data_IF_269092605575
#
_entry.id   IF_269092605575
#
_cell.length_a   1.000
_cell.length_b   1.000
_cell.length_c   1.000
_cell.angle_alpha   90.00
_cell.angle_beta   90.00
_cell.angle_gamma   90.00
#
_symmetry.space_group_name_H-M   'P 1'
#
loop_
_entity.id
_entity.type
_entity.pdbx_description
1 polymer ?
#
# COMPACT_ATOMS: atom_id res chain seq x y z
N UNK A 1 30.06 -12.02 1.75
CA UNK A 1 29.79 -11.60 0.56
C UNK A 1 28.17 -11.41 0.86
N UNK A 2 27.77 -9.90 0.56
CA UNK A 2 27.00 -8.99 0.60
C UNK A 2 25.21 -9.14 -0.11
N UNK A 3 24.44 -10.23 0.56
CA UNK A 3 23.41 -10.58 -0.14
C UNK A 3 22.46 -9.36 -0.66
N UNK A 4 22.38 -8.77 -1.95
CA UNK A 4 21.06 -7.56 -2.30
C UNK A 4 19.82 -8.86 -2.84
N UNK A 5 18.93 -8.71 -1.50
CA UNK A 5 17.80 -9.03 -2.24
C UNK A 5 16.77 -8.05 -2.54
N UNK A 6 16.42 -7.61 -4.32
CA UNK A 6 15.20 -6.77 -4.08
C UNK A 6 13.97 -7.77 -4.35
N UNK A 7 12.93 -7.51 -3.74
CA UNK A 7 11.51 -7.88 -4.41
C UNK A 7 10.48 -6.47 -4.49
N UNK A 8 10.03 -6.58 -5.45
CA UNK A 8 9.09 -5.56 -6.29
C UNK A 8 7.32 -5.97 -6.21
N UNK A 9 6.62 -6.27 -4.72
CA UNK A 9 5.65 -6.01 -4.65
C UNK A 9 4.79 -5.30 -5.94
N UNK A 10 3.62 -5.74 -6.51
CA UNK A 10 2.93 -4.50 -7.29
C UNK A 10 1.85 -5.08 -7.14
N UNK A 11 0.24 -4.56 -6.63
CA UNK A 11 -0.76 -4.59 -7.03
C UNK A 11 -1.14 -5.88 -8.35
N UNK A 12 -1.31 -7.29 -7.94
CA UNK A 12 -1.62 -8.01 -9.21
C UNK A 12 -2.41 -7.45 -9.97
N UNK A 13 -1.45 -7.74 -11.33
CA UNK A 13 -2.40 -6.57 -12.87
C UNK A 13 -3.64 -7.52 -13.34
N UNK A 14 -4.97 -6.76 -12.77
CA UNK A 14 -5.94 -7.05 -13.17
C UNK A 14 -5.95 -7.59 -14.46
N UNK A 15 -6.69 -8.34 -15.78
CA UNK A 15 -6.66 -8.81 -16.79
C UNK A 15 -7.26 -7.41 -17.49
N UNK A 16 -6.61 -7.15 -18.58
CA UNK A 16 -7.11 -5.83 -19.19
C UNK A 16 -8.35 -5.54 -19.58
N UNK A 17 -9.28 -6.44 -19.79
CA UNK A 17 -10.62 -6.91 -19.87
C UNK A 17 -11.31 -6.02 -18.16
N UNK A 18 -10.91 -6.40 -17.41
CA UNK A 18 -11.31 -5.86 -15.88
C UNK A 18 -10.72 -4.22 -15.93
N UNK A 19 -10.15 -3.85 -16.52
CA UNK A 19 -9.36 -2.15 -15.85
C UNK A 19 -9.77 -1.74 -17.54
N UNK A 20 -10.39 -2.28 -18.47
CA UNK A 20 -11.78 -1.48 -19.78
C UNK A 20 -12.71 -1.59 -18.76
N UNK A 21 -13.26 -2.32 -18.33
CA UNK A 21 -14.74 -2.24 -17.59
C UNK A 21 -14.86 -1.26 -16.62
N UNK A 22 -13.93 -1.42 -15.80
CA UNK A 22 -13.82 -0.15 -14.60
C UNK A 22 -13.49 1.14 -15.55
N UNK A 23 -13.27 1.64 -16.54
CA UNK A 23 -12.52 2.68 -16.77
C UNK A 23 -14.44 3.04 -17.57
N UNK A 24 -14.93 1.86 -18.39
CA UNK A 24 -16.52 2.22 -19.20
C UNK A 24 -17.37 2.25 -17.85
N UNK A 25 -17.37 2.08 -17.01
CA UNK A 25 -18.26 2.00 -15.96
C UNK A 25 -17.93 3.32 -15.50
N UNK A 26 -16.77 3.60 -15.22
CA UNK A 26 -16.61 5.03 -14.37
C UNK A 26 -17.21 6.18 -15.65
N UNK A 27 -17.03 5.85 -16.90
CA UNK A 27 -17.33 7.05 -17.62
C UNK A 27 -19.05 6.80 -17.82
N UNK A 28 -19.56 5.65 -18.12
CA UNK A 28 -20.97 5.67 -17.73
C UNK A 28 -21.36 6.12 -16.95
N UNK A 29 -21.31 5.94 -15.55
CA UNK A 29 -21.46 6.45 -14.38
C UNK A 29 -21.40 7.97 -14.25
N UNK A 30 -20.54 8.67 -14.68
CA UNK A 30 -19.81 10.12 -14.79
C UNK A 30 -21.31 10.80 -15.56
N UNK A 31 -21.46 10.38 -16.77
CA UNK A 31 -22.40 10.79 -17.65
C UNK A 31 -23.94 10.34 -16.76
N UNK A 32 -24.23 8.93 -16.01
CA UNK A 32 -25.37 9.21 -15.77
C UNK A 32 -25.78 10.37 -14.60
N UNK A 33 -24.83 10.39 -13.91
CA UNK A 33 -25.06 11.56 -12.66
C UNK A 33 -25.09 12.86 -13.41
N UNK A 34 -24.75 13.68 -14.45
CA UNK A 34 -24.90 14.71 -15.34
C UNK A 34 -25.87 14.38 -15.50
N UNK A 35 -26.76 13.17 -16.35
CA UNK A 35 -27.85 13.05 -16.68
C UNK A 35 -29.17 13.42 -15.57
N UNK A 36 -28.57 12.98 -14.66
CA UNK A 36 -29.59 12.81 -13.17
C UNK A 36 -29.63 14.37 -12.66
N UNK A 37 -28.37 15.28 -12.76
CA UNK A 37 -28.51 16.48 -12.39
C UNK A 37 -29.24 17.42 -13.30
N UNK A 38 -29.51 17.17 -14.58
CA UNK A 38 -30.47 17.59 -15.63
C UNK A 38 -32.31 17.59 -15.17
N UNK A 39 -32.25 16.74 -14.37
CA UNK A 39 -33.87 16.30 -13.57
C UNK A 39 -34.09 17.34 -12.32
N UNK A 40 -32.61 18.13 -11.70
CA UNK A 40 -32.78 19.12 -10.77
C UNK A 40 -33.36 20.53 -10.67
N UNK A 41 -34.02 20.93 -9.99
CA UNK A 41 -34.49 22.57 -10.35
C UNK A 41 -33.02 23.36 -10.40
N UNK A 42 -32.71 24.72 -11.37
CA UNK A 42 -31.80 24.98 -11.29
C UNK A 42 -30.54 25.01 -10.16
N UNK A 43 -30.99 25.85 -9.01
CA UNK A 43 -30.43 26.33 -8.10
C UNK A 43 -29.39 25.10 -7.52
N UNK A 44 -30.37 23.67 -7.17
CA UNK A 44 -29.76 22.32 -6.49
C UNK A 44 -28.67 22.05 -7.98
N UNK A 45 -29.44 22.41 -9.23
CA UNK A 45 -28.34 21.27 -10.50
C UNK A 45 -26.95 22.00 -10.43
N UNK A 46 -26.64 23.55 -10.01
CA UNK A 46 -25.36 24.43 -9.73
C UNK A 46 -24.85 23.95 -8.50
N UNK A 47 -25.41 23.68 -7.08
CA UNK A 47 -24.85 22.37 -6.22
C UNK A 47 -24.07 21.38 -6.85
N UNK A 48 -25.31 20.35 -7.22
CA UNK A 48 -24.73 19.63 -8.02
C UNK A 48 -23.46 19.10 -8.39
N UNK A 49 -23.58 19.76 -9.58
CA UNK A 49 -22.30 19.54 -10.32
C UNK A 49 -21.27 20.16 -9.64
N UNK A 50 -20.90 21.14 -8.63
CA UNK A 50 -19.84 21.32 -8.20
C UNK A 50 -19.41 20.05 -6.83
N UNK A 51 -20.47 19.66 -6.69
CA UNK A 51 -19.92 18.33 -5.84
C UNK A 51 -19.61 17.46 -6.17
N UNK A 52 -20.47 16.91 -7.48
CA UNK A 52 -19.82 15.72 -8.48
C UNK A 52 -18.23 16.05 -8.93
N UNK A 53 -18.00 17.41 -9.17
CA UNK A 53 -16.61 17.92 -9.81
C UNK A 53 -15.57 17.52 -8.40
N UNK A 54 -16.05 17.78 -7.36
CA UNK A 54 -15.22 17.87 -6.54
C UNK A 54 -15.12 16.21 -6.18
N UNK A 55 -16.07 15.63 -6.16
CA UNK A 55 -16.18 13.64 -5.85
C UNK A 55 -15.24 13.18 -7.14
N UNK A 56 -15.47 13.51 -8.54
CA UNK A 56 -14.76 12.51 -9.40
C UNK A 56 -13.20 13.01 -9.26
N UNK A 57 -13.12 14.21 -8.89
CA UNK A 57 -11.31 14.62 -8.29
C UNK A 57 -10.81 13.97 -7.26
N UNK A 58 -11.62 13.75 -6.39
CA UNK A 58 -11.42 12.66 -5.17
C UNK A 58 -10.84 11.46 -5.57
N UNK A 59 -11.82 10.50 -6.16
CA UNK A 59 -11.38 9.55 -6.97
C UNK A 59 -10.61 9.36 -8.16
N UNK A 60 -10.44 10.02 -8.72
CA UNK A 60 -9.76 10.13 -9.40
C UNK A 60 -8.01 10.02 -8.54
N UNK A 61 -8.06 10.89 -7.73
CA UNK A 61 -6.83 11.21 -6.73
C UNK A 61 -6.79 9.92 -6.56
N UNK A 62 -8.15 8.91 -5.74
CA UNK A 62 -7.49 7.91 -4.92
C UNK A 62 -7.08 6.77 -5.90
N UNK A 63 -7.77 6.82 -6.80
CA UNK A 63 -7.27 5.73 -8.65
C UNK A 63 -6.01 5.91 -8.49
N UNK A 64 -5.28 6.75 -8.67
CA UNK A 64 -4.12 7.23 -9.34
C UNK A 64 -3.09 6.82 -7.84
N UNK A 65 -3.58 7.44 -7.12
CA UNK A 65 -2.67 6.50 -5.45
C UNK A 65 -2.49 5.68 -5.27
N UNK A 66 -3.61 5.14 -5.42
CA UNK A 66 -3.98 3.50 -4.78
C UNK A 66 -3.10 2.60 -6.21
N UNK A 67 -3.61 2.64 -7.33
CA UNK A 67 -3.78 1.77 -8.36
C UNK A 67 -1.91 1.96 -9.09
N UNK A 68 -1.00 2.83 -8.86
CA UNK A 68 -0.46 3.05 -9.47
C UNK A 68 0.93 3.21 -8.00
N UNK A 69 0.44 2.98 -7.11
CA UNK A 69 1.92 2.82 -6.06
C UNK A 69 2.27 1.45 -6.46
N UNK A 70 3.58 0.86 -7.01
CA UNK A 70 4.20 0.13 -6.43
C UNK A 70 5.51 0.06 -5.60
N UNK A 71 5.36 -1.01 -4.28
CA UNK A 71 6.27 -0.89 -3.39
C UNK A 71 7.67 -1.71 -3.98
N UNK A 72 8.75 -1.43 -3.84
CA UNK A 72 9.96 -2.12 -3.95
C UNK A 72 10.56 -2.10 -2.21
N UNK A 73 10.97 -3.95 -2.16
CA UNK A 73 11.28 -3.74 -0.73
C UNK A 73 12.62 -4.29 -0.83
N UNK A 74 14.11 -3.67 -0.61
CA UNK A 74 15.05 -4.09 -0.66
C UNK A 74 15.91 -4.49 0.97
N UNK A 75 16.70 -6.00 0.73
CA UNK A 75 17.38 -5.75 2.14
C UNK A 75 18.83 -6.04 1.31
N UNK A 76 19.17 -4.95 1.97
CA UNK A 76 20.74 -4.75 2.03
C UNK A 76 21.62 -5.13 3.37
N UNK A 77 21.91 -6.42 3.47
CA UNK A 77 22.94 -6.93 4.67
C UNK A 77 22.55 -6.99 5.90
N UNK A 78 22.28 -5.73 6.51
CA UNK A 78 21.45 -6.14 7.69
C UNK A 78 20.57 -4.76 7.83
N UNK A 79 20.02 -4.26 6.89
CA UNK A 79 19.03 -2.94 6.94
C UNK A 79 17.50 -3.31 5.77
N UNK A 80 16.68 -3.04 6.07
CA UNK A 80 15.42 -3.49 5.41
C UNK A 80 14.96 -2.04 4.72
N UNK A 81 15.17 -1.46 3.43
CA UNK A 81 14.33 -0.51 2.81
C UNK A 81 13.35 -0.52 2.59
N UNK A 82 12.05 0.08 2.50
CA UNK A 82 11.21 0.40 1.50
C UNK A 82 10.63 1.32 1.06
N UNK A 83 10.76 1.09 -0.35
CA UNK A 83 10.63 2.47 -1.37
C UNK A 83 8.92 2.27 -2.29
N UNK A 84 8.20 3.52 -2.29
CA UNK A 84 7.33 3.44 -3.10
C UNK A 84 7.95 3.96 -4.30
N UNK A 85 7.15 3.39 -5.07
CA UNK A 85 7.26 3.68 -6.48
C UNK A 85 6.47 4.59 -7.18
N UNK A 86 5.89 5.92 -7.67
CA UNK A 86 5.10 6.03 -8.42
C UNK A 86 5.02 6.23 -9.75
N UNK A 87 4.81 5.80 -10.83
CA UNK A 87 5.25 6.07 -12.42
C UNK A 87 7.10 5.88 -12.08
N UNK A 88 7.76 7.16 -12.25
CA UNK A 88 9.26 7.00 -12.69
C UNK A 88 9.53 7.23 -11.26
N UNK A 89 9.31 7.53 -10.58
CA UNK A 89 10.18 8.24 -9.01
C UNK A 89 9.98 6.74 -7.99
N UNK A 90 11.34 7.08 -7.73
CA UNK A 90 11.17 5.72 -6.59
C UNK A 90 11.63 6.84 -5.14
N UNK A 91 11.20 6.64 -4.41
CA UNK A 91 11.19 7.14 -3.02
C UNK A 91 11.23 6.38 -1.73
N UNK A 92 12.46 6.19 -1.02
CA UNK A 92 12.59 5.34 -0.21
C UNK A 92 11.32 6.17 1.20
N UNK A 93 10.84 5.20 1.63
CA UNK A 93 9.75 5.74 2.77
C UNK A 93 10.15 5.58 4.29
N UNK A 94 10.88 4.01 4.49
CA UNK A 94 11.30 3.00 5.19
C UNK A 94 12.67 2.81 4.89
N UNK A 95 13.47 2.94 6.38
CA UNK A 95 14.37 1.92 6.24
C UNK A 95 15.16 1.75 8.02
N UNK A 96 15.05 0.52 8.28
CA UNK A 96 15.09 -0.62 9.17
C UNK A 96 16.12 -1.20 8.93
N UNK A 97 16.70 -1.33 10.10
CA UNK A 97 17.97 -1.89 10.83
C UNK A 97 17.38 -3.24 11.31
N UNK A 98 18.01 -4.91 10.69
CA UNK A 98 17.48 -5.77 11.41
C UNK A 98 17.22 -6.07 12.73
N UNK A 99 18.18 -5.22 13.43
CA UNK A 99 18.88 -5.11 14.70
C UNK A 99 17.41 -4.80 15.25
N UNK A 100 16.86 -3.95 15.10
CA UNK A 100 15.66 -2.78 15.91
C UNK A 100 14.66 -3.66 15.50
N UNK A 101 14.16 -5.02 14.53
CA UNK A 101 13.31 -5.30 14.66
C UNK A 101 12.96 -6.65 15.63
N UNK A 102 11.77 -6.38 16.20
CA UNK A 102 11.48 -7.37 17.37
C UNK A 102 10.75 -8.89 17.23
N UNK A 103 9.83 -8.30 16.14
CA UNK A 103 9.35 -9.65 15.61
C UNK A 103 8.54 -9.37 14.04
N UNK A 104 8.77 -10.87 13.71
CA UNK A 104 8.07 -10.95 12.09
C UNK A 104 7.05 -12.27 11.96
N UNK A 105 6.08 -11.68 11.35
CA UNK A 105 5.03 -12.77 11.15
C UNK A 105 3.95 -12.44 10.05
N UNK A 106 3.30 -13.34 9.97
CA UNK A 106 1.83 -13.24 8.68
C UNK A 106 0.89 -12.21 9.48
N UNK A 107 0.21 -11.53 8.72
CA UNK A 107 -0.53 -10.68 9.72
C UNK A 107 -2.04 -11.30 10.63
N UNK A 108 -2.07 -12.41 9.83
CA UNK A 108 -3.02 -12.82 10.63
C UNK A 108 -2.78 -13.47 12.10
N UNK A 109 -1.47 -13.93 11.68
CA UNK A 109 -0.75 -14.28 13.18
C UNK A 109 -0.87 -13.24 14.52
N UNK A 110 -1.15 -12.07 13.78
CA UNK A 110 -0.59 -10.81 14.63
C UNK A 110 -1.94 -10.24 15.33
N UNK A 111 -1.89 -10.24 16.73
CA UNK A 111 -2.25 -10.11 17.71
C UNK A 111 -2.34 -8.58 18.01
N UNK A 112 -3.01 -7.48 18.30
CA UNK A 112 -2.77 -6.45 18.25
C UNK A 112 -2.71 -6.32 19.66
N UNK A 113 -1.60 -6.78 20.20
CA UNK A 113 -1.56 -6.02 21.99
C UNK A 113 -0.43 -4.92 22.44
N UNK A 114 -0.16 -4.79 21.83
CA UNK A 114 0.76 -3.58 21.66
C UNK A 114 0.52 -2.21 21.22
N UNK A 115 0.44 -1.04 21.88
CA UNK A 115 0.32 0.05 21.65
C UNK A 115 1.04 0.38 20.58
N UNK A 116 1.79 0.98 19.35
CA UNK A 116 2.21 1.09 18.14
C UNK A 116 2.10 2.59 17.95
N UNK A 117 2.68 3.81 18.00
CA UNK A 117 3.07 5.11 17.74
C UNK A 117 2.67 5.04 16.74
N UNK A 118 2.73 4.49 14.78
CA UNK A 118 2.28 4.47 14.11
C UNK A 118 2.24 3.08 13.80
N UNK A 119 1.49 2.63 12.50
CA UNK A 119 1.49 1.81 11.87
C UNK A 119 1.42 2.31 9.89
N UNK A 120 2.77 1.88 10.11
CA UNK A 120 2.80 1.90 8.20
C UNK A 120 2.28 1.09 6.89
N UNK A 121 1.37 1.53 6.18
CA UNK A 121 0.99 0.32 5.57
C UNK A 121 1.31 0.55 4.01
N UNK A 122 2.79 -0.22 4.06
CA UNK A 122 3.39 -0.21 2.59
C UNK A 122 3.60 -1.60 1.82
N UNK A 123 2.24 -1.89 1.84
CA UNK A 123 1.45 -3.36 0.90
C UNK A 123 0.01 -2.80 -0.27
N UNK A 124 0.44 -3.67 -1.03
CA UNK A 124 -0.52 -3.20 -2.37
C UNK A 124 -1.42 -3.60 -1.62
N UNK A 125 -1.93 -5.49 -1.18
CA UNK A 125 -2.50 -5.81 -0.81
C UNK A 125 -2.85 -5.97 0.81
N UNK A 126 -4.20 -5.45 1.43
CA UNK A 126 -4.49 -5.26 2.80
C UNK A 126 -4.68 -5.95 3.29
N UNK A 127 -4.84 -7.36 2.80
CA UNK A 127 -5.34 -8.80 3.48
C UNK A 127 -4.75 -10.07 2.87
N UNK A 128 -4.27 -11.04 3.44
CA UNK A 128 -3.95 -12.42 2.65
C UNK A 128 -2.88 -13.13 3.55
N UNK A 129 -2.69 -14.04 3.15
CA UNK A 129 -1.10 -14.98 3.70
C UNK A 129 0.14 -14.82 3.16
N UNK A 130 0.18 -13.96 2.07
CA UNK A 130 1.71 -12.58 1.90
C UNK A 130 2.11 -11.53 2.30
N UNK A 131 0.56 -11.42 3.49
CA UNK A 131 1.19 -9.93 4.12
C UNK A 131 1.74 -10.35 5.61
N UNK A 132 2.66 -9.52 5.80
CA UNK A 132 3.29 -9.76 7.05
C UNK A 132 3.37 -8.61 7.89
N UNK A 133 3.60 -8.54 9.21
CA UNK A 133 3.72 -7.23 9.89
C UNK A 133 4.94 -7.62 10.73
N UNK A 134 6.14 -6.41 10.69
CA UNK A 134 7.07 -6.14 11.16
C UNK A 134 7.09 -5.19 12.44
N UNK A 135 6.94 -6.18 13.39
CA UNK A 135 7.48 -4.94 14.72
C UNK A 135 9.25 -4.32 14.97
N UNK A 136 9.23 -3.09 14.81
CA UNK A 136 10.63 -2.35 15.22
C UNK A 136 10.18 -1.21 16.27
N UNK A 137 11.53 -0.82 17.24
CA UNK A 137 11.49 -0.23 17.92
C UNK A 137 12.77 0.89 17.08
N UNK A 138 12.43 2.36 16.93
CA UNK A 138 12.94 3.20 16.87
C UNK A 138 13.03 4.43 17.61
N UNK A 139 14.18 5.15 17.88
CA UNK A 139 14.12 6.17 19.20
C UNK A 139 13.19 6.06 20.23
N UNK A 140 13.28 4.72 20.74
CA UNK A 140 12.49 3.96 21.90
C UNK A 140 10.86 4.19 21.91
N UNK A 141 10.41 4.04 21.07
CA UNK A 141 9.02 3.86 20.67
C UNK A 141 8.96 2.72 19.45
N UNK A 142 7.97 2.00 19.57
CA UNK A 142 7.66 1.24 19.15
C UNK A 142 6.45 0.94 17.65
N UNK A 143 7.11 0.93 16.76
CA UNK A 143 6.47 1.14 15.49
C UNK A 143 5.69 -0.65 14.65
N UNK A 144 4.94 -0.16 14.05
CA UNK A 144 4.86 -1.49 13.56
C UNK A 144 4.62 -1.30 11.43
N UNK A 145 5.48 -2.17 10.73
CA UNK A 145 5.67 -2.35 9.43
C UNK A 145 4.30 -3.42 8.95
N UNK A 146 3.27 -2.68 7.65
CA UNK A 146 2.74 -4.28 7.24
C UNK A 146 3.33 -3.95 5.91
N UNK A 147 3.54 -5.20 5.43
CA UNK A 147 4.48 -5.03 3.70
C UNK A 147 3.81 -6.22 3.18
N UNK A 148 4.54 -6.76 1.82
CA UNK A 148 4.12 -7.84 1.16
C UNK A 148 6.11 -8.61 1.19
N UNK A 149 6.68 -9.55 1.88
CA UNK A 149 7.63 -9.98 1.35
C UNK A 149 7.22 -10.82 0.41
N UNK A 150 8.31 -11.59 -0.44
CA UNK A 150 8.77 -12.57 -0.78
C UNK A 150 8.80 -13.45 -0.31
N UNK A 151 9.17 -14.85 -0.30
CA UNK A 151 9.45 -15.98 0.12
C UNK A 151 11.23 -15.80 0.70
N UNK A 152 11.96 -15.61 -0.38
CA UNK A 152 13.62 -15.03 0.03
C UNK A 152 13.23 -14.08 1.06
N UNK A 153 12.84 -12.81 0.72
CA UNK A 153 13.18 -12.12 1.81
C UNK A 153 12.74 -12.22 3.74
N UNK A 154 11.16 -13.26 3.23
CA UNK A 154 10.66 -13.44 4.12
C UNK A 154 11.48 -14.93 5.16
N UNK A 155 12.38 -15.60 4.55
CA UNK A 155 13.19 -16.88 4.87
C UNK A 155 14.79 -15.71 5.54
N UNK A 156 15.48 -15.04 4.43
CA UNK A 156 16.05 -14.22 5.28
C UNK A 156 16.08 -13.47 6.83
N UNK A 157 14.91 -12.92 6.35
CA UNK A 157 14.31 -12.19 7.79
C UNK A 157 14.50 -12.96 9.07
N UNK A 158 13.50 -13.90 8.72
CA UNK A 158 13.35 -15.17 9.58
C UNK A 158 14.71 -15.87 10.17
N UNK A 159 15.57 -16.58 9.43
CA UNK A 159 16.75 -16.85 9.73
C UNK A 159 17.80 -15.64 10.54
N UNK A 160 17.80 -14.45 10.10
CA UNK A 160 19.08 -13.16 11.05
C UNK A 160 18.30 -12.87 11.87
N UNK A 161 16.59 -13.28 11.91
CA UNK A 161 16.06 -13.02 13.45
C UNK A 161 16.23 -14.27 14.20
N UNK A 162 16.17 -15.53 13.95
CA UNK A 162 16.47 -16.62 14.68
C UNK A 162 17.93 -16.37 14.89
N UNK A 163 19.08 -16.47 14.55
CA UNK A 163 20.05 -15.68 15.30
C UNK A 163 20.81 -15.29 16.00
N UNK A 164 19.52 -14.16 16.40
CA UNK A 164 19.50 -13.29 17.84
C UNK A 164 19.00 -13.76 19.03
N UNK A 165 18.90 -15.17 19.19
CA UNK A 165 18.28 -15.81 20.75
C UNK A 165 19.54 -16.30 21.16
#
# INVERSE_FOLDING_TARGET
MAALIRHTACEPQKPLWQTLLSIVGIVLGINFLVQMIHLLPAKLAALASIAVLLFSARVCSYLINRKLAKYSYLLIDNQLIIQKQLGKRENAILDIKISDIQWIGPLREFKKEKKYKKTYYLACRTRGDKVYVCEFTKNYKSYALIFQPNEAIAKELKGQLGNKQ
#
